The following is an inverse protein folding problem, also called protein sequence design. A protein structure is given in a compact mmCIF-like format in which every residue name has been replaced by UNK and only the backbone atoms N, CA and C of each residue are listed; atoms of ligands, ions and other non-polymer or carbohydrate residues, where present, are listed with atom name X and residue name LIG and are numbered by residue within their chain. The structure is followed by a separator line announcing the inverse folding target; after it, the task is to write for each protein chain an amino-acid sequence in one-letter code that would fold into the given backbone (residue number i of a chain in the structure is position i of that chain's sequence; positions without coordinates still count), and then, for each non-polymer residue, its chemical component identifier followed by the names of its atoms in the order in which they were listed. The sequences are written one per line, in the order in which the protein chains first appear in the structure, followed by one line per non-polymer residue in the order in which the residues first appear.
data_IF_706998606463
#
_entry.id   IF_706998606463
#
_cell.length_a   1.000
_cell.length_b   1.000
_cell.length_c   1.000
_cell.angle_alpha   90.00
_cell.angle_beta   90.00
_cell.angle_gamma   90.00
#
_symmetry.space_group_name_H-M   'P 1'
#
loop_
_entity.id
_entity.type
_entity.pdbx_description
1 polymer ?
#
# COMPACT_ATOMS: atom_id res chain seq x y z
N UNK A 1 17.79 13.61 -15.73
CA UNK A 1 17.02 13.71 -14.28
C UNK A 1 17.77 13.74 -12.78
N UNK A 2 18.96 13.43 -12.87
CA UNK A 2 19.71 14.22 -10.78
C UNK A 2 19.45 15.75 -10.73
N UNK A 3 19.43 16.45 -12.13
CA UNK A 3 19.12 17.75 -11.61
C UNK A 3 17.76 18.62 -10.95
N UNK A 4 16.57 17.63 -11.62
CA UNK A 4 15.26 17.73 -11.23
C UNK A 4 14.91 16.92 -10.40
N UNK A 5 15.83 15.90 -9.25
CA UNK A 5 15.69 15.58 -8.21
C UNK A 5 16.13 16.58 -7.22
N UNK A 6 17.44 17.23 -7.54
CA UNK A 6 17.94 17.71 -6.74
C UNK A 6 17.14 19.40 -6.64
N UNK A 7 16.64 20.20 -7.70
CA UNK A 7 15.88 21.19 -7.56
C UNK A 7 14.38 20.64 -6.51
N UNK A 8 13.94 19.37 -6.48
CA UNK A 8 12.69 18.53 -5.49
C UNK A 8 13.26 18.68 -4.29
N UNK A 9 14.40 18.26 -4.24
CA UNK A 9 15.17 17.97 -2.79
C UNK A 9 15.33 19.46 -2.51
N UNK A 10 16.00 20.23 -2.99
CA UNK A 10 15.94 21.93 -2.42
C UNK A 10 14.84 22.79 -1.98
N UNK A 11 13.58 21.98 -2.78
CA UNK A 11 12.50 22.59 -2.37
C UNK A 11 12.06 22.30 -1.69
N UNK A 12 11.88 20.68 -1.15
CA UNK A 12 11.36 20.09 0.16
C UNK A 12 12.03 19.87 1.36
N UNK A 13 13.43 20.32 1.26
CA UNK A 13 14.57 20.58 2.64
C UNK A 13 13.46 21.45 3.75
N UNK A 14 12.23 21.97 3.79
CA UNK A 14 11.99 23.33 4.51
C UNK A 14 10.55 22.75 4.54
N UNK A 15 10.03 21.38 4.12
CA UNK A 15 8.47 21.19 5.06
C UNK A 15 8.37 21.22 6.42
N UNK A 16 7.33 21.83 6.52
CA UNK A 16 7.11 21.89 8.17
C UNK A 16 6.18 20.89 8.31
N UNK A 17 5.85 19.84 8.76
CA UNK A 17 5.22 19.03 8.98
C UNK A 17 3.91 19.61 9.80
N UNK A 18 2.95 19.11 8.67
CA UNK A 18 1.78 19.54 8.60
C UNK A 18 0.62 18.42 9.01
N UNK A 19 -0.48 18.61 9.40
CA UNK A 19 -1.66 17.71 9.21
C UNK A 19 -2.01 16.69 7.91
N UNK A 20 -1.90 17.37 6.98
CA UNK A 20 -2.21 16.53 5.74
C UNK A 20 -1.24 16.12 5.04
N UNK A 21 -0.51 16.53 5.29
CA UNK A 21 1.39 15.44 4.77
C UNK A 21 1.28 14.35 5.80
N UNK A 22 0.85 14.49 6.78
CA UNK A 22 0.22 13.48 7.69
C UNK A 22 -0.71 12.57 7.54
N UNK A 23 -1.62 12.68 7.02
CA UNK A 23 -2.88 11.93 6.42
C UNK A 23 -2.56 11.62 4.79
N UNK A 24 -2.10 12.43 4.12
CA UNK A 24 -1.46 11.48 2.39
C UNK A 24 -0.78 10.71 3.04
N UNK A 25 0.66 10.63 4.13
CA UNK A 25 1.62 9.52 4.49
C UNK A 25 0.24 8.40 4.75
N UNK A 26 -0.20 8.21 5.50
CA UNK A 26 -1.36 7.70 6.25
C UNK A 26 -2.16 6.98 5.26
N UNK A 27 -2.87 7.78 4.35
CA UNK A 27 -3.69 7.35 3.26
C UNK A 27 -2.75 6.31 1.93
N UNK A 28 -1.71 6.62 1.75
CA UNK A 28 -0.21 6.07 0.75
C UNK A 28 -0.25 4.81 1.23
N UNK A 29 -0.09 4.85 2.74
CA UNK A 29 0.66 3.39 3.17
C UNK A 29 -0.58 2.12 3.45
N UNK A 30 -1.76 2.67 3.75
CA UNK A 30 -3.22 2.35 4.13
C UNK A 30 -3.81 1.44 2.32
N UNK A 31 -3.46 2.35 1.41
CA UNK A 31 -3.64 2.13 0.31
C UNK A 31 -2.59 0.98 -0.69
N UNK A 32 -1.34 1.06 -0.15
CA UNK A 32 -0.33 -0.20 -0.44
C UNK A 32 -0.45 -1.57 0.11
N UNK A 33 -0.96 -1.19 1.49
CA UNK A 33 -1.12 -2.46 2.18
C UNK A 33 -2.44 -3.16 1.96
N UNK A 34 -3.70 -2.22 1.13
CA UNK A 34 -4.83 -3.00 0.26
C UNK A 34 -4.21 -3.68 -0.99
N UNK A 35 -3.51 -2.72 -1.44
CA UNK A 35 -3.00 -3.58 -2.82
C UNK A 35 -2.17 -5.05 -2.44
N UNK A 36 -1.23 -4.70 -1.42
CA UNK A 36 -0.71 -5.85 -1.20
C UNK A 36 -1.16 -7.46 -0.63
N UNK A 37 -2.29 -7.09 0.18
CA UNK A 37 -3.12 -7.91 0.69
C UNK A 37 -4.38 -8.39 -0.64
N UNK A 38 -4.54 -8.21 -1.63
CA UNK A 38 -5.43 -8.01 -2.36
C UNK A 38 -4.91 -9.03 -3.82
N UNK A 39 -3.38 -8.32 -3.78
CA UNK A 39 -2.43 -9.81 -4.70
C UNK A 39 -2.26 -10.37 -4.02
N UNK A 40 -1.74 -11.18 -2.88
CA UNK A 40 -1.49 -11.85 -1.98
C UNK A 40 -2.61 -13.07 -2.24
N UNK A 41 -3.82 -12.63 -1.92
CA UNK A 41 -5.54 -13.45 -2.11
C UNK A 41 -5.59 -14.01 -3.55
N UNK A 42 -5.06 -15.23 -3.60
CA UNK A 42 -5.31 -16.27 -4.65
C UNK A 42 -6.91 -17.13 -4.78
N UNK A 43 -7.84 -15.97 -4.24
CA UNK A 43 -9.28 -16.73 -4.13
C UNK A 43 -10.28 -15.54 -4.56
N UNK A 44 -11.74 -16.12 -4.62
CA UNK A 44 -12.37 -15.29 -4.26
C UNK A 44 -13.26 -14.95 -3.45
N UNK A 45 -14.22 -14.44 -2.53
CA UNK A 45 -14.18 -14.53 -1.16
C UNK A 45 -14.72 -13.03 -0.73
N UNK A 46 -16.19 -12.78 -0.55
CA UNK A 46 -16.74 -12.03 -0.31
C UNK A 46 -16.69 -10.46 -0.92
N UNK A 47 -15.91 -9.51 -0.53
CA UNK A 47 -15.92 -8.01 -1.18
C UNK A 47 -14.18 -8.45 -2.17
N UNK A 48 -13.48 -9.31 -1.92
CA UNK A 48 -12.36 -9.73 -2.57
C UNK A 48 -12.59 -10.82 -3.73
N UNK A 49 -12.56 -10.09 -4.94
CA UNK A 49 -12.99 -11.18 -6.58
C UNK A 49 -11.66 -10.83 -7.43
N UNK A 50 -11.34 -11.81 -8.03
CA UNK A 50 -10.61 -11.80 -9.29
C UNK A 50 -10.27 -13.41 -10.03
N UNK A 51 -10.77 -12.39 -11.57
CA UNK A 51 -10.54 -13.04 -13.07
C UNK A 51 -10.12 -14.79 -12.60
N UNK A 52 -8.77 -14.41 -12.08
CA UNK A 52 -7.64 -16.07 -12.32
C UNK A 52 -8.08 -16.77 -10.98
N UNK A 53 -8.73 -16.28 -10.18
CA UNK A 53 -9.20 -17.22 -8.99
C UNK A 53 -10.37 -17.11 -8.95
N UNK A 54 -11.62 -17.70 -9.46
CA UNK A 54 -12.99 -17.45 -9.14
C UNK A 54 -13.61 -17.68 -8.03
N UNK A 55 -13.17 -19.40 -7.67
CA UNK A 55 -13.47 -19.97 -6.24
C UNK A 55 -12.67 -19.53 -4.99
N UNK A 56 -13.66 -19.52 -3.94
CA UNK A 56 -13.06 -19.54 -2.67
C UNK A 56 -12.64 -20.82 -2.12
N UNK A 57 -11.17 -20.69 -1.60
CA UNK A 57 -10.76 -21.42 -0.72
C UNK A 57 -11.02 -22.36 0.41
N UNK A 58 -10.60 -23.60 0.84
CA UNK A 58 -11.22 -24.27 2.07
C UNK A 58 -10.05 -24.99 2.63
N UNK A 59 -10.01 -25.03 3.72
CA UNK A 59 -10.40 -24.05 4.77
C UNK A 59 -9.66 -22.43 4.27
N UNK A 60 -11.03 -21.58 4.87
CA UNK A 60 -10.56 -20.01 4.75
C UNK A 60 -9.49 -19.71 5.15
N UNK A 61 -8.94 -18.70 4.87
CA UNK A 61 -7.42 -17.93 5.82
C UNK A 61 -7.00 -16.68 5.60
N UNK A 62 -6.72 -16.08 7.02
CA UNK A 62 -6.46 -14.58 7.16
C UNK A 62 -5.21 -14.18 5.96
N UNK A 63 -5.72 -12.91 5.28
CA UNK A 63 -4.38 -12.27 4.93
C UNK A 63 -3.37 -11.76 6.08
N UNK A 64 -2.50 -11.98 5.71
CA UNK A 64 -1.52 -11.04 7.17
C UNK A 64 -0.35 -10.69 6.34
N UNK A 65 -0.11 -9.51 6.83
CA UNK A 65 1.46 -8.59 6.35
C UNK A 65 1.83 -8.64 7.31
N UNK A 66 3.50 -8.86 7.48
CA UNK A 66 4.15 -8.28 8.61
C UNK A 66 5.12 -7.44 8.18
N UNK A 67 5.11 -6.33 9.28
CA UNK A 67 6.26 -5.32 8.94
C UNK A 67 7.99 -6.40 8.63
N UNK A 68 8.66 -5.47 7.61
CA UNK A 68 9.90 -5.92 7.73
C UNK A 68 10.42 -5.66 9.18
N UNK A 69 11.51 -6.22 9.52
CA UNK A 69 12.43 -6.47 10.89
C UNK A 69 13.47 -5.41 10.38
N UNK A 70 13.04 -4.41 11.46
CA UNK A 70 14.41 -3.12 11.16
C UNK A 70 15.79 -3.52 11.70
#
# INVERSE_FOLDING_TARGET
VELLKQEIAEYYGHFRVTSDLLELRNLIIAAELIVRSAMARKESRGLHYTLDYPEPCDPPRNTVLTPPSS
#
